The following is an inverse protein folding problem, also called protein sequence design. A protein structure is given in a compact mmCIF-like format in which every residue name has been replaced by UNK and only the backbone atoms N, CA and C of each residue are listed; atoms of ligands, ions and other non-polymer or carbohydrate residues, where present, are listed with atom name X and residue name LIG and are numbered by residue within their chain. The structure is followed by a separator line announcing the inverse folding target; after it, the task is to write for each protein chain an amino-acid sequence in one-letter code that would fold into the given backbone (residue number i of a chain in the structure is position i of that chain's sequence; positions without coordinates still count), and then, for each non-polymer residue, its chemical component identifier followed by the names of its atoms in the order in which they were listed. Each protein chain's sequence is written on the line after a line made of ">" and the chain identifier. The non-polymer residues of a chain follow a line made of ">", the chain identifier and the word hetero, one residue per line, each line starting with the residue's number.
data_IF_652614946486
#
_entry.id   IF_652614946486
#
_cell.length_a   1.000
_cell.length_b   1.000
_cell.length_c   1.000
_cell.angle_alpha   90.00
_cell.angle_beta   90.00
_cell.angle_gamma   90.00
#
_symmetry.space_group_name_H-M   'P 1'
#
loop_
_entity.id
_entity.type
_entity.pdbx_description
1 polymer ?
#
# COMPACT_ATOMS: atom_id res chain seq x y z
N UNK A 1 36.69 -9.73 -31.46
CA UNK A 1 36.27 -9.37 -29.69
C UNK A 1 35.38 -9.38 -29.23
N UNK A 2 35.04 -9.98 -28.51
CA UNK A 2 33.19 -10.58 -28.19
C UNK A 2 32.41 -9.40 -27.79
N UNK A 3 31.06 -8.88 -28.14
CA UNK A 3 30.35 -7.95 -28.32
C UNK A 3 30.08 -8.17 -26.47
N UNK A 4 30.06 -6.83 -26.23
CA UNK A 4 29.73 -6.49 -24.38
C UNK A 4 27.95 -6.93 -24.72
N UNK A 5 27.41 -8.47 -24.36
CA UNK A 5 25.94 -8.07 -24.06
C UNK A 5 25.32 -7.37 -23.07
N UNK A 6 24.82 -6.38 -22.88
CA UNK A 6 24.69 -6.01 -22.25
C UNK A 6 23.03 -6.65 -21.57
N UNK A 7 23.61 -6.74 -20.08
CA UNK A 7 22.54 -7.56 -19.05
C UNK A 7 21.57 -6.86 -18.95
N UNK A 8 20.70 -6.85 -19.42
CA UNK A 8 18.95 -6.48 -19.22
C UNK A 8 18.74 -6.69 -18.00
N UNK A 9 18.95 -5.79 -17.21
CA UNK A 9 18.84 -5.92 -15.51
C UNK A 9 16.86 -5.88 -15.26
N UNK A 10 16.54 -6.66 -15.63
CA UNK A 10 15.21 -6.30 -15.35
C UNK A 10 14.68 -6.19 -13.93
N UNK A 11 15.16 -5.23 -13.02
CA UNK A 11 14.69 -4.92 -11.71
C UNK A 11 13.17 -5.33 -11.32
N UNK A 12 13.44 -6.95 -10.75
CA UNK A 12 11.97 -7.47 -10.62
C UNK A 12 10.95 -5.86 -9.72
N UNK A 13 9.92 -6.03 -10.77
CA UNK A 13 8.65 -4.74 -10.02
C UNK A 13 8.61 -5.44 -8.61
N UNK A 14 8.99 -4.35 -7.83
CA UNK A 14 8.80 -4.66 -6.18
C UNK A 14 7.15 -3.89 -5.65
N UNK A 15 6.35 -5.44 -5.09
CA UNK A 15 5.04 -5.32 -4.67
C UNK A 15 4.61 -4.35 -3.52
N UNK A 16 4.17 -3.39 -3.55
CA UNK A 16 4.08 -2.89 -2.06
C UNK A 16 2.57 -2.36 -1.79
N UNK A 17 2.62 -2.74 -0.61
CA UNK A 17 1.12 -2.53 0.30
C UNK A 17 1.41 -1.25 0.73
N UNK A 18 0.51 -0.50 0.68
CA UNK A 18 -0.08 0.81 1.03
C UNK A 18 -0.89 0.69 2.06
N UNK A 19 -0.67 0.33 3.91
CA UNK A 19 -1.76 0.74 4.71
C UNK A 19 -1.94 1.62 4.89
N UNK A 20 -3.46 2.57 4.96
CA UNK A 20 -3.85 3.46 5.20
C UNK A 20 -5.12 4.00 4.66
N UNK A 21 -5.52 5.34 4.37
CA UNK A 21 -6.62 5.31 4.43
C UNK A 21 -6.99 5.45 2.59
N UNK A 22 -6.42 4.60 1.83
CA UNK A 22 -6.92 4.04 0.29
C UNK A 22 -6.19 5.41 -0.36
N UNK A 23 -6.47 5.19 -1.36
CA UNK A 23 -5.87 6.13 -2.41
C UNK A 23 -6.57 6.57 -3.52
N UNK A 24 -6.06 7.65 -3.69
CA UNK A 24 -7.54 8.41 -5.01
C UNK A 24 -6.33 8.53 -6.29
N UNK A 25 -7.00 7.80 -7.31
CA UNK A 25 -6.60 7.60 -9.16
C UNK A 25 -7.63 7.70 -9.69
N UNK A 26 -7.20 8.46 -10.37
CA UNK A 26 -6.16 9.08 -11.06
C UNK A 26 -5.54 9.99 -10.52
N UNK A 27 -4.77 10.35 -10.04
CA UNK A 27 -4.13 11.70 -9.37
C UNK A 27 -3.05 12.15 -10.11
N UNK A 28 -2.76 13.34 -10.27
CA UNK A 28 -1.23 13.94 -11.12
C UNK A 28 -0.20 13.59 -10.60
N UNK A 29 0.21 12.77 -9.48
CA UNK A 29 1.48 12.50 -9.07
C UNK A 29 0.97 10.90 -8.74
N UNK A 30 0.24 10.15 -8.78
CA UNK A 30 -0.21 8.43 -8.94
C UNK A 30 -0.72 8.30 -9.63
N UNK A 31 -0.67 7.78 -10.97
CA UNK A 31 -1.74 7.32 -11.93
C UNK A 31 -2.67 6.06 -11.89
N UNK A 32 -2.08 5.28 -11.15
CA UNK A 32 -2.21 4.22 -11.07
C UNK A 32 -2.30 3.42 -10.00
N UNK A 33 -2.67 2.45 -9.58
CA UNK A 33 -2.22 1.28 -8.64
C UNK A 33 -2.66 -0.43 -9.20
N UNK A 34 -1.74 -1.13 -8.60
CA UNK A 34 -2.26 -2.39 -8.95
C UNK A 34 -3.25 -2.96 -8.83
N UNK A 35 -4.09 -2.29 -7.58
CA UNK A 35 -5.52 -2.62 -7.12
C UNK A 35 -5.47 -2.22 -5.36
N UNK A 36 -6.50 -2.65 -4.73
CA UNK A 36 -7.11 -2.61 -3.67
C UNK A 36 -7.93 -2.97 -2.70
N UNK A 37 -7.56 -3.03 -1.36
CA UNK A 37 -9.06 -3.81 -0.65
C UNK A 37 -9.17 -2.65 0.46
N UNK A 38 -10.85 -2.92 0.84
CA UNK A 38 -10.83 -2.11 2.46
C UNK A 38 -11.57 -2.85 3.09
N UNK A 39 -10.47 -3.04 4.23
CA UNK A 39 -10.07 -3.55 5.34
C UNK A 39 -11.38 -3.22 6.41
N UNK A 40 -12.04 -3.96 7.18
CA UNK A 40 -13.03 -3.23 8.40
C UNK A 40 -13.23 -4.24 9.40
N UNK A 41 -13.97 -3.84 10.63
CA UNK A 41 -14.26 -5.25 12.01
C UNK A 41 -14.03 -6.49 11.51
N UNK A 42 -13.65 -6.90 12.20
CA UNK A 42 -14.01 -8.37 12.09
C UNK A 42 -13.33 -9.24 10.80
N UNK A 43 -12.41 -8.64 10.29
CA UNK A 43 -12.18 -9.74 8.80
C UNK A 43 -12.48 -9.12 7.67
N UNK A 44 -13.73 -8.46 7.96
CA UNK A 44 -14.68 -7.71 6.55
C UNK A 44 -13.75 -7.27 5.31
N UNK A 45 -13.51 -7.74 4.23
CA UNK A 45 -12.85 -7.20 3.25
C UNK A 45 -14.43 -6.41 2.18
N UNK A 46 -14.21 -5.27 1.72
CA UNK A 46 -15.13 -4.96 0.91
C UNK A 46 -14.34 -4.81 -0.60
N UNK A 47 -14.76 -4.24 -1.67
CA UNK A 47 -13.94 -3.51 -2.65
C UNK A 47 -14.03 -2.22 -2.65
N UNK A 48 -13.10 -1.69 -3.52
CA UNK A 48 -12.51 -0.55 -3.47
C UNK A 48 -11.83 0.55 -2.47
N UNK A 49 -11.16 1.11 -2.60
CA UNK A 49 -9.82 1.82 -1.77
C UNK A 49 -9.81 3.39 -1.68
N UNK A 50 -10.77 3.96 -2.39
CA UNK A 50 -10.80 5.13 -2.66
C UNK A 50 -10.56 6.09 -1.36
N UNK A 51 -9.55 6.88 -1.17
CA UNK A 51 -8.91 8.05 -0.58
C UNK A 51 -9.98 9.42 -0.42
N UNK A 52 -10.68 9.37 0.87
CA UNK A 52 -11.21 10.64 0.86
C UNK A 52 -11.18 11.72 1.93
N UNK A 53 -9.63 11.11 2.87
CA UNK A 53 -8.43 11.88 3.90
C UNK A 53 -7.60 12.92 2.83
N UNK A 54 -6.77 11.84 1.60
CA UNK A 54 -5.67 12.03 1.39
C UNK A 54 -4.23 11.92 1.72
N UNK A 55 -4.19 11.15 3.02
CA UNK A 55 -3.25 11.04 3.59
C UNK A 55 -2.64 9.61 2.88
N UNK A 56 -3.33 8.38 2.44
CA UNK A 56 -2.94 7.56 1.89
C UNK A 56 -2.61 7.65 0.46
N UNK A 57 -3.07 8.42 0.21
CA UNK A 57 -2.97 9.29 -1.58
C UNK A 57 -1.25 10.19 -1.70
N UNK A 58 -1.03 10.60 -0.81
CA UNK A 58 0.41 11.64 -0.54
C UNK A 58 1.37 10.71 0.04
N UNK A 59 0.76 9.35 0.33
CA UNK A 59 2.21 8.43 0.88
C UNK A 59 2.40 7.60 -0.23
N UNK A 60 1.31 7.48 -0.82
CA UNK A 60 1.66 6.63 -2.16
C UNK A 60 2.08 7.28 -3.54
N UNK A 61 1.72 8.24 -3.39
CA UNK A 61 1.98 9.29 -4.33
C UNK A 61 3.92 9.39 -4.54
N UNK A 62 4.10 9.75 -3.02
CA UNK A 62 5.64 9.91 -2.53
C UNK A 62 6.51 8.21 -2.63
N UNK A 63 5.73 7.27 -1.98
CA UNK A 63 6.47 5.88 -2.80
C UNK A 63 6.82 5.44 -4.59
N UNK A 64 5.57 6.29 -5.50
CA UNK A 64 5.99 6.25 -6.54
C UNK A 64 6.78 7.11 -7.62
N UNK A 65 7.03 8.36 -6.52
CA UNK A 65 7.84 9.01 -6.83
C UNK A 65 9.53 8.27 -6.83
N UNK A 66 9.74 7.52 -5.88
CA UNK A 66 11.20 7.10 -5.67
C UNK A 66 11.47 5.24 -6.60
N UNK A 67 10.10 4.85 -6.63
CA UNK A 67 9.88 3.61 -7.19
C UNK A 67 8.56 4.04 -8.41
N UNK A 68 8.67 4.48 -9.29
CA UNK A 68 7.99 4.46 -10.30
C UNK A 68 7.55 3.19 -11.01
N UNK A 69 8.63 2.20 -10.96
CA UNK A 69 7.86 0.57 -11.14
C UNK A 69 7.65 -0.15 -10.34
N UNK A 70 7.12 0.21 -9.40
CA UNK A 70 6.60 -0.63 -8.14
C UNK A 70 4.89 -0.63 -8.44
N UNK A 71 4.94 -1.88 -7.86
CA UNK A 71 3.07 -2.76 -7.93
C UNK A 71 2.58 -2.54 -6.42
N UNK A 72 2.24 -0.88 -6.31
CA UNK A 72 1.29 -0.52 -5.62
C UNK A 72 0.14 -1.28 -5.16
N UNK A 73 0.05 -1.23 -4.30
CA UNK A 73 -1.45 -1.47 -4.02
C UNK A 73 -2.11 -0.97 -2.23
N UNK A 74 -3.01 -0.61 -2.54
CA UNK A 74 -3.99 0.32 -1.59
C UNK A 74 -4.43 -0.47 -0.77
N UNK A 75 -4.26 -0.28 1.24
CA UNK A 75 -4.73 -1.29 1.80
C UNK A 75 -5.50 -0.46 2.22
N UNK A 76 -7.11 0.05 2.74
CA UNK A 76 -8.16 0.89 3.07
C UNK A 76 -7.93 0.33 4.59
N UNK A 77 -7.38 0.90 5.56
CA UNK A 77 -7.73 0.73 7.13
C UNK A 77 -8.24 2.05 7.63
N UNK A 78 -8.39 3.09 7.64
CA UNK A 78 -8.91 4.66 7.50
C UNK A 78 -10.29 4.65 7.20
N UNK A 79 -11.20 4.91 7.79
CA UNK A 79 -12.78 4.92 6.81
C UNK A 79 -12.94 6.58 7.01
N UNK A 80 -13.35 7.31 8.04
CA UNK A 80 -13.98 8.21 8.56
C UNK A 80 -12.96 9.21 9.21
N UNK A 81 -11.91 8.58 10.01
CA UNK A 81 -11.32 9.16 10.55
C UNK A 81 -9.68 8.35 10.80
N UNK A 82 -8.66 8.88 11.06
CA UNK A 82 -7.29 8.47 10.71
C UNK A 82 -6.59 7.57 12.31
N UNK A 83 -7.69 6.74 12.55
CA UNK A 83 -8.12 5.44 13.16
C UNK A 83 -8.32 4.69 13.21
N UNK A 84 -7.85 3.69 13.46
CA UNK A 84 -7.86 1.81 13.34
C UNK A 84 -7.42 0.56 14.74
N UNK A 85 -7.85 -0.52 14.56
CA UNK A 85 -8.21 -0.91 15.92
C UNK A 85 -6.36 -1.68 15.24
N UNK A 86 -6.04 -2.50 16.45
CA UNK A 86 -5.13 -3.22 16.22
C UNK A 86 -5.40 -4.61 15.73
N UNK A 87 -6.84 -5.27 15.93
CA UNK A 87 -7.18 -6.36 14.88
C UNK A 87 -7.24 -6.25 13.47
N UNK A 88 -7.44 -4.90 13.26
CA UNK A 88 -7.32 -4.34 11.56
C UNK A 88 -6.00 -4.15 10.76
N UNK A 89 -4.86 -4.06 11.90
CA UNK A 89 -3.46 -3.80 11.19
C UNK A 89 -3.08 -5.08 10.94
N UNK A 90 -3.64 -6.13 12.06
CA UNK A 90 -2.66 -7.77 11.69
C UNK A 90 -3.41 -8.12 10.31
N UNK A 91 -5.01 -8.07 10.85
CA UNK A 91 -5.51 -8.01 9.13
C UNK A 91 -4.69 -7.60 8.44
N UNK A 92 -4.99 -6.55 8.06
CA UNK A 92 -4.01 -5.70 7.05
C UNK A 92 -2.57 -6.35 6.76
N UNK A 93 -1.97 -7.30 7.32
CA UNK A 93 -0.70 -7.67 7.22
C UNK A 93 -0.81 -9.35 6.94
N UNK A 94 -1.71 -10.24 7.37
CA UNK A 94 -2.35 -11.33 7.11
C UNK A 94 -2.47 -11.13 5.17
N UNK A 95 -3.60 -9.91 5.43
CA UNK A 95 -3.80 -9.67 3.85
C UNK A 95 -2.32 -9.58 2.58
N UNK A 96 -1.36 -9.06 3.44
CA UNK A 96 -0.19 -8.88 2.18
C UNK A 96 0.62 -9.95 2.54
N UNK A 97 0.51 -10.80 3.36
CA UNK A 97 1.16 -11.70 3.41
C UNK A 97 0.51 -13.20 2.21
N UNK A 98 -1.00 -13.01 2.14
CA UNK A 98 -1.68 -13.94 1.28
C UNK A 98 -1.59 -13.95 -0.39
N UNK A 99 -1.43 -12.32 -0.17
CA UNK A 99 -0.82 -12.29 -1.59
C UNK A 99 0.51 -11.83 -2.32
N UNK A 100 1.04 -12.53 -1.23
CA UNK A 100 2.91 -12.32 -1.13
C UNK A 100 3.65 -10.61 -1.53
N UNK A 101 2.69 -9.63 -0.95
CA UNK A 101 3.38 -8.65 -0.98
C UNK A 101 4.64 -8.74 0.04
N UNK A 102 5.81 -7.63 -0.93
CA UNK A 102 7.53 -7.75 -0.53
C UNK A 102 7.80 -6.70 0.64
N UNK A 103 6.57 -5.24 0.04
CA UNK A 103 6.70 -4.44 1.44
C UNK A 103 5.71 -4.04 1.80
N UNK A 104 5.66 -3.91 2.93
CA UNK A 104 4.40 -3.34 3.52
C UNK A 104 4.85 -1.57 4.26
N UNK A 105 4.07 -0.81 3.83
CA UNK A 105 4.49 0.58 3.99
C UNK A 105 3.22 1.13 5.45
N UNK A 106 3.49 1.16 6.67
CA UNK A 106 1.94 1.54 7.52
C UNK A 106 2.87 2.93 8.00
N UNK A 107 2.12 4.42 7.32
CA UNK A 107 2.58 5.55 7.73
C UNK A 107 1.57 6.05 9.14
N UNK A 108 1.64 4.93 10.22
CA UNK A 108 1.03 5.01 11.23
C UNK A 108 1.76 4.73 12.74
N UNK A 109 1.27 4.99 14.37
CA UNK A 109 1.57 4.94 15.07
C UNK A 109 0.33 4.05 16.57
N UNK A 110 0.67 3.37 17.17
CA UNK A 110 -0.32 2.91 18.14
C UNK A 110 0.28 3.42 19.35
N UNK A 111 -0.73 3.57 20.69
CA UNK A 111 -0.25 3.56 21.98
C UNK A 111 0.40 2.42 22.63
N UNK A 112 1.37 2.65 23.32
CA UNK A 112 1.69 1.25 24.05
C UNK A 112 1.05 1.28 25.05
N UNK A 113 0.47 0.26 25.88
CA UNK A 113 -0.23 0.58 26.89
C UNK A 113 0.27 -0.12 28.10
N UNK A 114 1.61 -0.08 27.86
CA UNK A 114 2.54 -1.56 28.68
C UNK A 114 3.56 -0.73 29.17
N UNK A 115 3.29 1.02 29.40
CA UNK A 115 4.03 1.84 30.28
C UNK A 115 3.33 2.62 30.96
#
# INVERSE_FOLDING_TARGET
>A
MRGVEQADSHTRSVSIAVVDSGVHVPHPHLPRVAGGVTLGPEGHESPGFVDRIGHGTAVAAAIHEKAPDSELWAVKVFKRKLKTSVPELVHAIDWAIDRKIQLVNMSLGTRNRLR
#
